data_IF_123525372184
#
_entry.id   IF_123525372184
#
_cell.length_a   1.000
_cell.length_b   1.000
_cell.length_c   1.000
_cell.angle_alpha   90.00
_cell.angle_beta   90.00
_cell.angle_gamma   90.00
#
_symmetry.space_group_name_H-M   'P 1'
#
loop_
_entity.id
_entity.type
_entity.pdbx_description
1 polymer ?
#
# COMPACT_ATOMS: atom_id res chain seq x y z
N UNK A 1 -8.97 -24.11 0.12
CA UNK A 1 -8.55 -25.17 0.50
C UNK A 1 -9.82 -24.94 2.25
N UNK A 2 -10.00 -25.82 2.60
CA UNK A 2 -11.35 -25.70 3.89
C UNK A 2 -9.66 -25.79 4.68
N UNK A 3 -10.19 -24.65 5.95
CA UNK A 3 -9.40 -24.26 6.98
C UNK A 3 -9.72 -23.27 8.14
N UNK A 4 -9.04 -23.34 8.76
CA UNK A 4 -9.15 -22.06 10.10
C UNK A 4 -8.49 -21.08 9.41
N UNK A 5 -9.15 -20.06 9.55
CA UNK A 5 -8.62 -18.67 9.47
C UNK A 5 -7.51 -18.25 10.93
N UNK A 6 -5.93 -18.28 10.81
CA UNK A 6 -5.29 -17.85 11.65
C UNK A 6 -4.93 -16.50 12.38
N UNK A 7 -4.66 -15.64 11.00
CA UNK A 7 -4.39 -14.21 11.41
C UNK A 7 -5.37 -13.56 10.13
N UNK A 8 -5.45 -12.39 10.64
CA UNK A 8 -6.52 -11.78 9.54
C UNK A 8 -5.59 -9.96 10.15
N UNK A 9 -4.80 -9.40 8.75
CA UNK A 9 -5.00 -7.77 9.06
C UNK A 9 -5.50 -7.37 7.66
N UNK A 10 -5.01 -5.87 7.70
CA UNK A 10 -5.64 -4.96 6.30
C UNK A 10 -5.41 -5.57 4.85
N UNK A 11 -4.18 -6.74 4.60
CA UNK A 11 -3.22 -6.85 3.78
C UNK A 11 -3.34 -8.29 3.80
N UNK A 12 -3.65 -9.12 4.51
CA UNK A 12 -3.49 -10.20 3.94
C UNK A 12 -4.44 -11.15 5.05
N UNK A 13 -5.06 -12.25 4.96
CA UNK A 13 -5.34 -13.28 5.38
C UNK A 13 -4.52 -14.42 5.33
N UNK A 14 -4.46 -15.13 6.13
CA UNK A 14 -3.75 -16.53 6.84
C UNK A 14 -4.39 -17.68 7.13
N UNK A 15 -5.11 -18.29 6.15
CA UNK A 15 -6.06 -19.65 6.21
C UNK A 15 -4.90 -21.11 6.64
N UNK A 16 -5.10 -21.35 7.64
CA UNK A 16 -4.40 -22.79 8.23
C UNK A 16 -5.07 -24.27 7.66
N UNK A 17 -4.80 -24.94 6.37
CA UNK A 17 -5.80 -25.88 6.15
C UNK A 17 -5.28 -26.99 7.18
N UNK A 18 -6.57 -27.64 7.21
CA UNK A 18 -7.06 -28.56 8.14
C UNK A 18 -6.92 -30.17 7.03
N UNK A 19 -6.30 -30.85 8.03
CA UNK A 19 -6.31 -32.41 7.59
C UNK A 19 -5.40 -32.99 6.86
N UNK A 20 -4.57 -32.09 5.62
CA UNK A 20 -3.35 -32.50 4.77
C UNK A 20 -2.04 -32.82 5.71
N UNK A 21 -1.35 -33.65 5.95
CA UNK A 21 -0.15 -33.98 6.78
C UNK A 21 0.19 -33.36 5.31
N UNK A 22 1.12 -32.36 5.62
CA UNK A 22 1.65 -31.23 4.56
C UNK A 22 1.74 -29.95 3.77
N UNK A 23 0.30 -30.00 4.07
CA UNK A 23 -0.50 -28.13 3.89
C UNK A 23 -0.03 -26.88 4.48
N UNK A 24 0.93 -26.11 3.55
CA UNK A 24 1.30 -24.73 4.38
C UNK A 24 0.07 -23.93 4.21
N UNK A 25 0.46 -23.51 5.35
CA UNK A 25 -0.73 -21.81 5.48
C UNK A 25 -1.29 -21.52 3.89
N UNK A 26 -2.21 -21.23 3.69
CA UNK A 26 -2.21 -20.44 2.51
C UNK A 26 -2.73 -18.97 3.26
N UNK A 27 -2.38 -17.75 2.31
CA UNK A 27 -1.68 -16.77 2.22
C UNK A 27 -2.92 -15.71 1.09
N UNK A 28 -3.70 -15.15 2.01
CA UNK A 28 -4.49 -14.28 0.56
C UNK A 28 -3.66 -13.29 0.66
N UNK A 29 -3.21 -12.29 -0.04
CA UNK A 29 -2.86 -11.04 -0.18
C UNK A 29 -4.22 -10.17 -0.65
N UNK A 30 -4.66 -9.02 0.15
CA UNK A 30 -5.94 -8.42 -0.28
C UNK A 30 -5.12 -6.90 -1.26
N UNK A 31 -6.19 -6.53 -2.24
CA UNK A 31 -5.98 -5.43 -2.85
C UNK A 31 -5.99 -4.30 -2.23
N UNK A 32 -5.24 -3.13 -2.28
CA UNK A 32 -5.58 -1.97 -0.81
C UNK A 32 -5.35 -0.34 -2.22
N UNK A 33 -6.58 -0.08 -2.17
CA UNK A 33 -6.17 1.05 -2.76
C UNK A 33 -5.97 1.60 -4.07
N UNK A 34 -6.13 0.04 -4.69
CA UNK A 34 -5.63 0.50 -6.55
C UNK A 34 -6.84 0.99 -7.72
N UNK A 35 -6.45 1.73 -8.48
CA UNK A 35 -7.29 2.09 -9.56
C UNK A 35 -7.73 1.65 -10.39
N UNK A 36 -9.06 1.40 -11.00
CA UNK A 36 -10.03 0.83 -11.76
C UNK A 36 -9.36 1.35 -12.93
N UNK A 37 -10.12 1.44 -13.87
CA UNK A 37 -9.61 1.58 -15.91
C UNK A 37 -11.01 2.60 -15.88
N UNK A 38 -11.81 2.99 -14.86
CA UNK A 38 -12.78 3.59 -15.05
C UNK A 38 -12.43 4.75 -13.56
N UNK A 39 -11.65 4.49 -12.93
CA UNK A 39 -10.42 5.82 -11.78
C UNK A 39 -11.95 5.17 -10.67
N UNK A 40 -12.52 4.10 -10.36
CA UNK A 40 -12.68 3.98 -9.25
C UNK A 40 -11.93 2.68 -8.45
N UNK A 41 -12.07 3.37 -7.00
CA UNK A 41 -11.18 2.49 -6.11
C UNK A 41 -11.28 1.46 -6.01
N UNK A 42 -10.30 0.25 -6.06
CA UNK A 42 -10.40 -1.22 -5.76
C UNK A 42 -9.80 -1.14 -4.09
N UNK A 43 -10.62 -2.09 -3.22
CA UNK A 43 -10.03 -1.31 -2.24
C UNK A 43 -10.94 -2.95 -1.44
N UNK A 44 -10.04 -4.36 -1.04
CA UNK A 44 -10.49 -5.16 -0.54
C UNK A 44 -10.58 -5.32 0.98
N UNK A 45 -11.44 -5.82 1.77
CA UNK A 45 -11.52 -5.65 3.40
C UNK A 45 -11.94 -7.07 3.27
N UNK A 46 -11.16 -7.59 4.49
CA UNK A 46 -11.19 -9.03 5.19
C UNK A 46 -13.09 -8.54 6.15
N UNK A 47 -13.62 -10.24 5.66
CA UNK A 47 -14.71 -10.15 6.36
C UNK A 47 -15.10 -11.16 7.02
N UNK A 48 -13.84 -12.23 7.37
CA UNK A 48 -13.40 -12.63 8.25
C UNK A 48 -13.00 -13.17 9.53
N UNK A 49 -12.84 -13.31 10.76
CA UNK A 49 -11.96 -13.04 11.80
C UNK A 49 -11.08 -14.45 11.90
N UNK A 50 -9.75 -14.28 12.74
CA UNK A 50 -9.51 -15.26 13.28
C UNK A 50 -10.15 -16.29 14.13
N UNK A 51 -9.64 -17.55 13.72
CA UNK A 51 -10.37 -18.86 15.04
C UNK A 51 -11.95 -19.46 13.51
N UNK A 52 -12.11 -18.18 12.89
CA UNK A 52 -13.19 -18.75 11.58
C UNK A 52 -13.11 -20.11 10.95
N UNK A 53 -13.83 -21.05 10.61
CA UNK A 53 -14.09 -22.06 9.84
C UNK A 53 -13.91 -21.69 8.36
N UNK A 54 -13.48 -21.78 7.83
CA UNK A 54 -13.75 -21.13 6.37
C UNK A 54 -13.76 -22.23 5.55
N UNK A 55 -14.14 -22.85 4.53
CA UNK A 55 -14.83 -23.83 3.34
C UNK A 55 -13.94 -23.54 2.23
N UNK A 56 -13.55 -24.41 0.94
CA UNK A 56 -13.37 -24.01 -0.31
C UNK A 56 -14.49 -23.27 -0.80
N UNK A 57 -14.35 -22.20 -1.27
CA UNK A 57 -15.48 -21.59 -2.41
C UNK A 57 -16.26 -20.80 -0.87
N UNK A 58 -16.24 -20.65 0.44
CA UNK A 58 -16.41 -19.12 1.24
C UNK A 58 -15.94 -17.97 0.31
N UNK A 59 -16.38 -16.80 0.52
CA UNK A 59 -16.21 -15.85 0.64
C UNK A 59 -15.27 -15.44 1.81
N UNK A 60 -14.40 -14.92 1.96
CA UNK A 60 -13.33 -14.24 3.20
C UNK A 60 -12.93 -13.05 2.42
N UNK A 61 -13.45 -12.07 2.15
CA UNK A 61 -12.84 -10.42 1.80
C UNK A 61 -13.75 -10.12 0.80
N UNK A 62 -14.67 -8.72 1.11
CA UNK A 62 -15.15 -8.07 0.30
C UNK A 62 -14.65 -7.07 -0.49
N UNK A 63 -14.40 -7.06 -1.85
CA UNK A 63 -13.99 -6.28 -3.13
C UNK A 63 -14.98 -5.00 -3.15
N UNK A 64 -15.31 -4.12 -3.95
CA UNK A 64 -15.59 -3.09 -4.53
C UNK A 64 -16.73 -3.88 -4.98
N UNK A 65 -17.95 -2.44 -4.30
CA UNK A 65 -19.39 -2.72 -4.37
C UNK A 65 -20.01 -4.35 -3.82
N UNK A 66 -19.29 -4.91 -3.10
CA UNK A 66 -20.11 -5.78 -2.02
C UNK A 66 -19.71 -5.52 -0.71
N UNK A 67 -20.98 -6.54 -0.19
CA UNK A 67 -20.87 -6.37 1.24
C UNK A 67 -21.30 -8.09 1.75
N UNK A 68 -20.52 -8.49 2.65
CA UNK A 68 -20.76 -10.34 2.90
C UNK A 68 -20.59 -10.85 1.67
N UNK A 69 -19.95 -10.98 0.79
CA UNK A 69 -20.02 -11.28 -0.39
C UNK A 69 -20.91 -11.25 -1.64
N UNK A 70 -22.03 -10.62 -1.35
CA UNK A 70 -23.14 -10.32 -2.00
C UNK A 70 -22.71 -8.60 -2.53
N UNK A 71 -23.44 -8.73 -3.87
CA UNK A 71 -23.09 -7.60 -4.58
C UNK A 71 -23.91 -6.41 -4.22
N UNK A 72 -23.33 -5.51 -3.68
CA UNK A 72 -24.37 -4.02 -3.47
C UNK A 72 -23.95 -2.79 -3.89
N UNK A 73 -24.46 -2.91 -5.08
CA UNK A 73 -24.23 -1.45 -6.13
C UNK A 73 -24.43 -0.53 -5.72
N UNK A 74 -25.19 -0.31 -4.44
CA UNK A 74 -25.95 0.86 -3.68
C UNK A 74 -27.06 0.79 -2.43
N UNK A 75 -27.41 1.70 -2.19
CA UNK A 75 -27.93 1.88 -0.74
C UNK A 75 -29.68 2.00 -1.18
N UNK A 76 -30.34 1.22 -0.67
CA UNK A 76 -31.96 1.89 -1.14
C UNK A 76 -32.98 2.68 0.49
N UNK A 77 -33.27 4.00 -0.45
CA UNK A 77 -33.51 5.34 0.28
C UNK A 77 -35.04 5.28 0.22
N UNK A 78 -35.55 6.05 1.49
CA UNK A 78 -37.07 6.07 1.04
C UNK A 78 -37.28 7.86 0.39
N UNK A 79 -38.00 7.31 -0.50
CA UNK A 79 -38.58 8.01 -1.25
C UNK A 79 -39.79 9.26 -0.84
N UNK A 80 -40.12 10.01 -0.79
CA UNK A 80 -41.89 10.88 -0.68
C UNK A 80 -41.77 11.46 -2.02
N UNK A 81 -42.60 11.30 -2.78
CA UNK A 81 -43.26 12.20 -4.07
C UNK A 81 -44.23 13.30 -3.44
N UNK A 82 -43.95 14.89 -3.11
CA UNK A 82 -44.65 15.76 -3.15
C UNK A 82 -44.07 16.86 -3.31
N UNK A 83 -44.63 18.07 -3.26
CA UNK A 83 -44.32 19.19 -3.43
C UNK A 83 -43.40 19.76 -1.96
N UNK A 84 -42.61 20.15 -1.56
CA UNK A 84 -41.95 20.56 -0.86
C UNK A 84 -41.46 22.41 -0.57
N UNK A 85 -42.46 23.01 -0.32
CA UNK A 85 -42.04 24.41 -0.05
C UNK A 85 -41.96 24.87 -1.32
N UNK A 86 -41.66 24.89 -1.93
CA UNK A 86 -40.95 24.94 -3.50
C UNK A 86 -39.37 24.75 -4.03
N UNK A 87 -38.90 24.29 -2.82
CA UNK A 87 -37.67 23.40 -2.83
C UNK A 87 -37.45 22.30 -4.07
N UNK A 88 -38.05 21.49 -4.16
CA UNK A 88 -38.07 20.55 -5.33
C UNK A 88 -38.91 21.11 -6.59
N UNK A 89 -38.86 22.60 -6.79
CA UNK A 89 -38.92 23.07 -8.56
C UNK A 89 -38.52 22.29 -9.53
N UNK A 90 -39.10 22.04 -10.95
CA UNK A 90 -38.33 21.24 -11.83
C UNK A 90 -37.59 19.86 -11.30
N UNK A 91 -36.14 20.08 -11.60
CA UNK A 91 -35.60 18.97 -11.51
C UNK A 91 -35.10 19.11 -9.66
N UNK A 92 -35.02 19.74 -9.16
CA UNK A 92 -34.33 19.94 -8.07
C UNK A 92 -34.87 18.89 -6.73
N UNK A 93 -34.35 18.01 -6.51
CA UNK A 93 -34.39 17.18 -5.29
C UNK A 93 -33.72 17.84 -3.91
N UNK A 94 -34.70 17.41 -2.58
CA UNK A 94 -34.12 17.32 -1.23
C UNK A 94 -33.60 16.21 -0.69
N UNK A 95 -32.98 16.28 -0.24
CA UNK A 95 -31.99 15.42 0.33
C UNK A 95 -32.24 15.49 1.66
N UNK A 96 -32.04 14.27 2.63
CA UNK A 96 -31.80 14.46 3.86
C UNK A 96 -30.42 14.56 4.28
N UNK A 97 -30.31 15.98 5.20
CA UNK A 97 -28.89 15.43 6.19
C UNK A 97 -27.76 14.08 6.05
N UNK A 98 -28.75 13.11 6.34
CA UNK A 98 -27.98 12.04 6.74
C UNK A 98 -27.84 10.97 5.61
N UNK A 99 -27.98 11.42 4.07
CA UNK A 99 -27.29 11.04 3.57
C UNK A 99 -26.17 11.33 3.28
N UNK A 100 -25.50 12.44 3.41
CA UNK A 100 -24.47 13.51 3.74
C UNK A 100 -23.56 12.96 4.55
N UNK A 101 -24.34 13.08 5.99
CA UNK A 101 -23.78 12.43 7.13
C UNK A 101 -23.41 10.71 7.28
N UNK A 102 -23.94 10.05 6.56
CA UNK A 102 -23.38 8.89 6.56
C UNK A 102 -22.99 7.90 5.16
N UNK A 103 -22.64 9.35 4.29
CA UNK A 103 -22.59 8.40 2.99
C UNK A 103 -22.74 7.54 1.99
N UNK A 104 -24.36 7.90 2.00
CA UNK A 104 -24.47 6.56 1.67
C UNK A 104 -24.57 6.98 -0.27
N UNK A 105 -24.18 7.64 -0.86
CA UNK A 105 -23.85 7.91 -2.07
C UNK A 105 -22.03 8.51 -2.40
N UNK A 106 -21.84 8.26 -1.48
CA UNK A 106 -20.31 9.12 -1.82
C UNK A 106 -19.49 8.15 -2.21
N UNK A 107 -18.56 8.11 -3.76
CA UNK A 107 -18.07 6.99 -4.24
C UNK A 107 -16.25 7.79 -4.08
N UNK A 108 -15.48 6.63 -4.10
CA UNK A 108 -13.90 6.94 -3.64
C UNK A 108 -13.30 6.96 -5.16
N UNK A 109 -12.88 8.07 -5.86
CA UNK A 109 -12.09 8.20 -7.28
C UNK A 109 -10.66 8.11 -7.17
N UNK A 110 -9.99 7.31 -8.00
CA UNK A 110 -8.46 7.58 -7.36
C UNK A 110 -8.06 8.19 -9.51
N UNK A 111 -7.46 9.40 -9.22
CA UNK A 111 -7.22 10.10 -10.35
C UNK A 111 -5.67 10.02 -10.46
N UNK A 112 -5.30 9.53 -12.10
CA UNK A 112 -3.85 9.40 -12.36
C UNK A 112 -3.35 10.86 -13.06
N UNK A 113 -2.34 11.33 -12.58
CA UNK A 113 -1.24 12.31 -13.29
C UNK A 113 -0.36 12.64 -13.67
N UNK A 114 0.36 11.98 -15.07
CA UNK A 114 1.63 12.09 -15.53
C UNK A 114 2.38 13.59 -15.92
N UNK A 115 3.73 13.43 -15.40
CA UNK A 115 4.12 14.74 -15.97
C UNK A 115 5.31 13.75 -16.34
N UNK A 116 5.92 14.35 -17.78
CA UNK A 116 7.13 13.73 -18.59
C UNK A 116 7.94 15.31 -18.69
N UNK A 117 9.42 14.93 -18.23
CA UNK A 117 10.75 15.65 -18.81
C UNK A 117 10.97 15.46 -19.86
N UNK A 118 11.14 16.31 -21.11
CA UNK A 118 11.41 16.15 -22.36
C UNK A 118 12.59 16.96 -22.68
N UNK A 119 13.19 16.13 -24.11
CA UNK A 119 14.44 16.85 -24.27
C UNK A 119 14.17 17.63 -25.38
N UNK A 120 14.06 18.91 -25.35
CA UNK A 120 13.94 20.18 -25.98
C UNK A 120 14.91 20.87 -26.95
N UNK A 121 14.60 21.14 -28.32
CA UNK A 121 15.78 22.19 -29.39
C UNK A 121 16.28 23.07 -27.92
N UNK A 122 15.71 23.54 -27.44
CA UNK A 122 16.03 24.81 -26.80
C UNK A 122 16.64 24.53 -25.02
N UNK A 123 16.81 22.84 -25.08
CA UNK A 123 17.55 22.39 -23.70
C UNK A 123 16.56 21.60 -23.00
N UNK A 124 17.08 20.61 -22.26
CA UNK A 124 16.38 20.13 -21.24
C UNK A 124 15.16 20.44 -20.23
N UNK A 125 14.19 19.65 -20.09
CA UNK A 125 13.17 20.00 -19.56
C UNK A 125 13.57 19.15 -17.93
N UNK A 126 13.61 20.11 -16.84
CA UNK A 126 14.11 19.75 -15.84
C UNK A 126 12.95 19.66 -14.56
N UNK A 127 12.39 18.32 -13.74
CA UNK A 127 11.54 18.72 -12.71
C UNK A 127 12.41 19.03 -11.68
N UNK A 128 12.09 20.03 -10.89
CA UNK A 128 12.72 21.01 -9.69
C UNK A 128 11.24 21.50 -8.67
N UNK A 129 11.69 21.58 -7.73
CA UNK A 129 10.97 22.32 -6.69
C UNK A 129 11.64 24.08 -6.83
N UNK A 130 12.56 24.71 -8.10
CA UNK A 130 12.73 25.63 -7.97
C UNK A 130 12.11 26.51 -9.12
N UNK A 131 10.80 26.70 -8.77
CA UNK A 131 9.63 27.37 -10.02
C UNK A 131 9.87 28.96 -9.70
N UNK A 132 10.35 29.68 -11.06
CA UNK A 132 10.02 31.25 -11.07
C UNK A 132 8.89 31.33 -10.98
N UNK A 133 8.79 32.72 -9.77
CA UNK A 133 7.62 33.59 -9.95
C UNK A 133 6.19 32.75 -9.24
N UNK A 134 6.49 31.75 -8.32
CA UNK A 134 5.86 30.88 -7.44
C UNK A 134 5.95 30.98 -5.87
N UNK A 135 5.51 31.51 -5.36
CA UNK A 135 5.11 31.71 -3.19
C UNK A 135 5.64 30.32 -3.09
N UNK A 136 6.67 30.83 -2.05
CA UNK A 136 6.70 28.77 -0.83
C UNK A 136 5.35 28.48 -0.45
N UNK A 137 4.68 29.64 -0.46
CA UNK A 137 3.41 28.76 -0.08
C UNK A 137 2.63 27.27 -0.76
N UNK A 138 2.51 27.87 -1.94
CA UNK A 138 2.41 27.08 -3.31
C UNK A 138 3.44 25.54 -3.03
N UNK A 139 4.68 25.81 -2.73
CA UNK A 139 5.62 24.73 -2.82
C UNK A 139 5.89 24.13 -1.13
N UNK A 140 5.21 24.23 -0.62
CA UNK A 140 5.22 23.43 0.83
C UNK A 140 5.06 22.25 0.77
N UNK A 141 4.25 21.56 -0.31
CA UNK A 141 3.85 20.42 -0.35
C UNK A 141 4.93 19.43 -1.26
N UNK A 142 5.54 19.67 -2.08
CA UNK A 142 6.74 19.51 -2.39
C UNK A 142 8.04 19.09 -1.64
N UNK A 143 8.47 18.14 -2.32
CA UNK A 143 9.82 17.90 -1.57
C UNK A 143 10.89 18.56 -2.41
N UNK A 144 12.37 18.04 -2.07
CA UNK A 144 13.40 19.12 -3.01
C UNK A 144 13.32 18.48 -4.09
N UNK A 145 13.23 17.50 -5.01
CA UNK A 145 13.02 17.15 -5.70
C UNK A 145 11.65 17.70 -7.10
N UNK A 146 11.01 18.21 -6.33
CA UNK A 146 9.91 19.30 -7.00
C UNK A 146 8.68 18.26 -7.18
N UNK A 147 8.39 17.17 -6.00
CA UNK A 147 7.39 16.40 -6.81
C UNK A 147 6.75 16.20 -5.00
N UNK A 148 5.06 16.09 -5.41
CA UNK A 148 4.53 16.45 -3.93
C UNK A 148 4.83 15.12 -2.82
N UNK A 149 4.68 15.42 -1.86
CA UNK A 149 4.50 14.13 -0.51
C UNK A 149 3.08 13.08 -0.43
N UNK A 150 3.52 12.07 -1.10
CA UNK A 150 2.70 11.28 -0.33
C UNK A 150 1.76 11.40 1.08
N UNK A 151 0.49 11.67 1.02
CA UNK A 151 -0.15 12.09 2.45
C UNK A 151 -0.28 13.34 2.08
N UNK A 152 -0.19 14.07 1.41
CA UNK A 152 -0.19 16.16 1.32
C UNK A 152 -1.59 15.82 0.87
N UNK A 153 -2.33 16.51 1.26
CA UNK A 153 -3.79 17.21 0.84
C UNK A 153 -3.74 18.63 0.04
N UNK A 154 -4.37 17.77 -1.32
CA UNK A 154 -4.19 19.35 -2.53
C UNK A 154 -5.43 19.71 -3.09
N UNK A 155 -5.24 20.50 -3.33
CA UNK A 155 -6.72 21.49 -4.08
C UNK A 155 -6.29 21.95 -5.34
N UNK A 156 -7.65 21.99 -5.94
CA UNK A 156 -7.81 22.87 -7.39
C UNK A 156 -6.38 23.75 -7.52
N UNK A 157 -5.28 23.89 -8.38
CA UNK A 157 -4.50 24.60 -8.78
C UNK A 157 -3.08 24.53 -8.24
N UNK A 158 -3.39 23.52 -7.01
CA UNK A 158 -1.80 23.27 -6.05
C UNK A 158 -0.66 22.61 -7.51
N UNK A 159 0.16 22.51 -7.07
CA UNK A 159 1.05 22.01 -7.71
C UNK A 159 1.38 20.87 -7.04
N UNK A 160 1.20 19.21 -8.12
CA UNK A 160 2.03 17.89 -8.16
C UNK A 160 3.33 18.03 -8.07
N UNK A 161 3.56 18.28 -9.62
CA UNK A 161 5.04 18.13 -10.22
C UNK A 161 5.47 19.59 -10.68
N UNK A 162 6.73 20.25 -10.04
CA UNK A 162 7.22 21.54 -10.57
C UNK A 162 8.09 20.84 -12.01
N UNK A 163 8.05 21.25 -12.81
CA UNK A 163 8.65 21.54 -13.96
C UNK A 163 8.80 22.86 -14.53
N UNK A 164 10.33 22.69 -15.47
CA UNK A 164 10.67 24.14 -15.64
C UNK A 164 10.88 23.55 -17.12
N UNK A 165 10.96 24.14 -18.16
CA UNK A 165 10.65 24.18 -19.87
C UNK A 165 11.99 25.55 -20.06
N UNK A 166 13.11 25.85 -20.65
CA UNK A 166 13.95 26.44 -21.01
C UNK A 166 13.48 27.14 -21.78
N UNK A 167 13.25 28.65 -22.15
CA UNK A 167 12.77 29.49 -22.87
C UNK A 167 13.97 29.88 -24.34
N UNK A 168 13.65 29.84 -25.12
CA UNK A 168 14.22 30.09 -26.72
C UNK A 168 15.26 31.62 -26.11
N UNK A 169 16.36 32.09 -27.32
CA UNK A 169 16.91 33.62 -26.91
C UNK A 169 15.78 34.23 -27.66
N UNK A 170 14.89 34.69 -26.74
CA UNK A 170 13.78 36.35 -27.63
C UNK A 170 14.93 37.24 -26.89
N UNK A 171 15.30 38.03 -27.90
CA UNK A 171 15.83 39.43 -27.35
C UNK A 171 15.19 40.23 -26.06
N UNK A 172 16.42 39.73 -25.26
CA UNK A 172 15.46 40.31 -24.14
C UNK A 172 15.13 41.70 -23.81
N UNK A 173 13.95 42.57 -23.07
CA UNK A 173 13.41 43.81 -23.01
C UNK A 173 14.75 44.17 -21.96
N UNK A 174 14.95 45.47 -22.12
CA UNK A 174 16.12 46.49 -21.18
C UNK A 174 15.13 46.00 -19.50
N UNK A 175 13.97 45.71 -19.66
CA UNK A 175 13.43 45.34 -18.23
C UNK A 175 13.68 44.16 -18.03
N UNK A 176 14.03 43.22 -19.00
CA UNK A 176 14.44 41.85 -18.50
C UNK A 176 15.80 41.78 -18.23
N UNK A 177 17.05 42.95 -18.95
CA UNK A 177 18.30 42.38 -18.55
C UNK A 177 18.34 43.07 -17.10
N UNK A 178 17.52 43.75 -15.99
CA UNK A 178 17.44 44.91 -15.06
C UNK A 178 17.33 43.41 -14.04
N UNK A 179 15.66 43.07 -14.31
CA UNK A 179 15.52 41.55 -13.67
C UNK A 179 16.18 41.02 -13.55
N UNK A 180 17.29 39.98 -14.14
CA UNK A 180 18.55 39.21 -14.25
C UNK A 180 19.30 39.51 -13.19
N UNK A 181 19.73 41.22 -13.75
CA UNK A 181 20.61 41.63 -12.79
C UNK A 181 20.44 41.64 -11.40
N UNK A 182 19.32 41.64 -10.93
CA UNK A 182 18.94 41.63 -10.12
C UNK A 182 18.27 40.76 -9.12
N UNK A 183 18.00 39.75 -9.40
CA UNK A 183 17.32 38.07 -9.07
C UNK A 183 18.08 36.89 -9.51
N UNK A 184 18.81 37.24 -10.34
CA UNK A 184 19.82 35.90 -10.59
C UNK A 184 19.76 35.49 -12.31
N UNK A 185 20.30 34.65 -12.66
CA UNK A 185 19.96 33.97 -13.90
C UNK A 185 18.92 33.32 -14.34
N UNK A 186 18.88 32.70 -13.25
CA UNK A 186 17.46 31.52 -13.83
C UNK A 186 16.36 32.18 -14.14
N UNK A 187 15.81 33.36 -13.29
CA UNK A 187 14.30 33.55 -13.39
C UNK A 187 13.97 34.26 -14.98
N UNK A 188 15.13 34.37 -15.78
CA UNK A 188 14.63 35.25 -17.31
C UNK A 188 14.67 34.05 -17.95
N UNK A 189 15.32 32.23 -17.88
CA UNK A 189 15.58 31.95 -19.39
C UNK A 189 14.93 30.68 -18.75
N UNK A 190 13.74 30.34 -18.16
CA UNK A 190 12.92 28.88 -17.99
C UNK A 190 11.46 29.64 -17.92
N UNK A 191 10.41 28.68 -18.33
CA UNK A 191 9.27 28.79 -18.15
C UNK A 191 8.32 28.09 -17.19
N UNK A 192 7.17 28.00 -16.19
CA UNK A 192 6.77 27.48 -15.54
C UNK A 192 6.01 26.48 -16.22
N UNK A 193 6.04 25.43 -16.69
CA UNK A 193 5.48 24.46 -17.01
C UNK A 193 5.09 23.47 -15.98
N UNK A 194 5.04 23.41 -14.63
CA UNK A 194 4.28 22.41 -13.73
C UNK A 194 3.43 21.55 -13.67
N UNK A 195 2.99 20.38 -13.50
CA UNK A 195 1.50 20.16 -13.51
C UNK A 195 0.71 20.31 -12.17
N UNK A 196 -0.45 20.74 -12.63
CA UNK A 196 -1.22 21.53 -11.44
C UNK A 196 -2.36 20.70 -11.37
N UNK A 197 -3.11 20.51 -10.28
CA UNK A 197 -4.45 19.75 -9.92
C UNK A 197 -5.63 20.65 -10.80
N UNK A 198 -6.42 19.94 -11.76
CA UNK A 198 -7.22 20.00 -12.70
C UNK A 198 -8.68 21.44 -11.37
N UNK A 199 -9.03 22.12 -12.18
CA UNK A 199 -10.20 22.88 -11.33
C UNK A 199 -11.28 21.69 -11.03
N UNK A 200 -11.93 21.42 -9.96
CA UNK A 200 -12.80 20.42 -9.02
C UNK A 200 -12.47 19.30 -8.84
N UNK A 201 -10.88 19.09 -8.43
CA UNK A 201 -10.64 18.14 -8.16
C UNK A 201 -10.04 18.40 -7.11
N UNK A 202 -9.93 17.49 -5.52
CA UNK A 202 -9.51 17.82 -4.32
C UNK A 202 -9.37 16.30 -3.61
N UNK A 203 -8.42 15.88 -3.14
CA UNK A 203 -8.02 14.85 -2.22
C UNK A 203 -6.68 14.61 -1.88
N UNK A 204 -6.16 13.46 -1.48
CA UNK A 204 -4.94 13.07 -0.40
C UNK A 204 -4.25 12.00 -1.69
N UNK A 205 -3.04 12.65 -1.68
CA UNK A 205 -1.79 11.86 -2.74
C UNK A 205 -1.83 10.64 -1.66
N UNK A 206 -1.96 9.45 -2.82
CA UNK A 206 -1.45 8.31 -2.22
C UNK A 206 -0.51 7.38 -2.39
N UNK A 207 -0.07 7.84 -3.67
CA UNK A 207 1.57 7.59 -4.06
C UNK A 207 1.78 8.12 -5.45
N UNK A 208 3.21 8.08 -5.47
CA UNK A 208 4.13 9.16 -6.59
C UNK A 208 5.43 8.14 -7.08
N UNK A 209 5.48 8.14 -8.09
CA UNK A 209 6.39 7.14 -8.71
C UNK A 209 7.07 8.24 -9.30
N UNK A 210 8.28 7.33 -9.40
CA UNK A 210 9.17 8.14 -10.36
C UNK A 210 9.98 7.10 -11.48
N UNK A 211 9.67 7.23 -12.74
CA UNK A 211 10.77 7.07 -13.76
C UNK A 211 11.73 7.25 -14.45
N UNK A 212 13.08 6.32 -14.55
CA UNK A 212 14.08 7.33 -15.59
C UNK A 212 14.47 6.38 -16.34
N UNK A 213 15.47 6.93 -17.53
CA UNK A 213 15.27 6.43 -18.76
C UNK A 213 17.23 5.58 -18.11
N UNK A 214 16.89 4.30 -18.97
CA UNK A 214 18.14 3.18 -18.90
C UNK A 214 19.09 4.10 -18.98
N UNK A 215 20.30 4.00 -17.95
CA UNK A 215 21.88 4.69 -18.21
C UNK A 215 21.76 6.26 -18.09
N UNK A 216 20.32 6.42 -17.45
CA UNK A 216 20.37 8.26 -16.52
C UNK A 216 20.86 8.14 -15.05
N UNK A 217 21.56 8.73 -14.16
CA UNK A 217 21.63 8.53 -13.28
C UNK A 217 20.38 8.80 -12.87
N UNK A 218 20.14 8.37 -11.71
CA UNK A 218 18.72 8.43 -10.89
C UNK A 218 19.19 9.69 -9.59
N UNK A 219 17.96 10.40 -9.36
CA UNK A 219 17.69 11.03 -8.43
C UNK A 219 17.41 10.81 -7.06
N UNK A 220 18.38 11.75 -6.07
CA UNK A 220 18.29 11.37 -5.13
C UNK A 220 16.82 10.74 -4.45
N UNK A 221 15.66 11.43 -4.61
CA UNK A 221 14.37 10.95 -4.40
C UNK A 221 13.96 9.74 -5.18
N UNK A 222 14.23 9.13 -6.51
CA UNK A 222 13.85 7.73 -7.17
C UNK A 222 14.89 6.98 -6.04
N UNK A 223 16.42 7.21 -5.74
CA UNK A 223 16.93 6.00 -4.44
C UNK A 223 15.87 5.85 -3.66
N UNK A 224 15.54 7.08 -3.01
CA UNK A 224 14.50 6.90 -1.66
C UNK A 224 13.57 5.89 -1.79
N UNK A 225 12.86 6.25 -3.01
CA UNK A 225 11.76 5.51 -3.33
C UNK A 225 11.68 4.17 -3.36
N UNK A 226 12.94 3.75 -4.02
CA UNK A 226 13.26 2.20 -4.62
C UNK A 226 13.97 1.99 -3.20
N UNK A 227 14.19 2.75 -2.58
CA UNK A 227 14.56 1.97 -0.97
C UNK A 227 13.51 1.54 0.02
N UNK A 228 12.69 2.36 -0.15
CA UNK A 228 11.43 1.98 0.56
C UNK A 228 10.40 1.69 0.30
N UNK A 229 10.64 0.65 -0.95
CA UNK A 229 9.88 -0.29 -1.55
C UNK A 229 10.34 -0.99 -1.40
N UNK A 230 11.68 -1.74 -1.51
CA UNK A 230 12.54 -2.61 -1.15
C UNK A 230 12.34 -3.21 0.19
N UNK A 231 12.55 -2.50 1.02
CA UNK A 231 12.87 -2.36 2.37
C UNK A 231 11.23 -2.65 2.76
N UNK A 232 9.94 -2.37 2.23
CA UNK A 232 8.82 -2.76 2.89
C UNK A 232 8.66 -4.38 1.85
N UNK A 233 9.17 -4.45 0.71
CA UNK A 233 9.21 -6.05 -0.19
C UNK A 233 9.81 -6.72 1.00
N UNK A 234 10.76 -6.97 1.51
CA UNK A 234 11.45 -7.19 2.21
C UNK A 234 11.26 -7.77 3.64
N UNK A 235 10.66 -6.61 4.48
CA UNK A 235 9.77 -7.08 5.12
C UNK A 235 8.33 -7.63 4.79
N UNK A 236 7.72 -7.99 4.06
CA UNK A 236 6.87 -9.08 3.45
C UNK A 236 7.17 -10.18 3.50
N UNK A 237 8.38 -10.42 2.74
CA UNK A 237 9.25 -11.43 2.63
C UNK A 237 8.85 -12.20 3.96
N UNK A 238 9.95 -11.57 4.79
CA UNK A 238 10.51 -11.93 6.36
C UNK A 238 9.22 -12.60 6.94
N UNK A 239 7.59 -11.66 7.09
CA UNK A 239 6.51 -12.23 7.32
C UNK A 239 6.41 -13.19 6.84
N UNK A 240 6.43 -13.62 5.63
CA UNK A 240 5.58 -14.32 4.93
C UNK A 240 6.43 -15.82 5.38
N UNK A 241 8.16 -15.63 5.40
CA UNK A 241 8.67 -16.84 5.77
C UNK A 241 8.67 -17.32 7.20
N UNK A 242 8.14 -16.45 8.01
CA UNK A 242 7.84 -16.24 9.69
C UNK A 242 6.76 -17.10 9.61
N UNK A 243 5.62 -17.22 9.02
CA UNK A 243 4.31 -17.67 9.15
C UNK A 243 4.39 -19.20 8.65
N UNK A 244 4.93 -19.49 7.27
CA UNK A 244 5.05 -20.13 6.94
C UNK A 244 6.07 -21.53 8.02
N UNK A 245 7.18 -20.78 8.52
CA UNK A 245 8.78 -21.40 9.37
C UNK A 245 7.27 -21.67 11.11
N UNK A 246 6.66 -20.67 11.18
CA UNK A 246 6.27 -20.98 12.63
C UNK A 246 4.87 -22.25 11.86
N UNK A 247 4.12 -22.04 11.26
CA UNK A 247 3.09 -23.64 10.98
C UNK A 247 4.12 -24.75 10.68
N UNK A 248 5.50 -24.81 10.27
CA UNK A 248 5.90 -25.88 10.33
C UNK A 248 6.20 -26.67 11.22
N UNK A 249 6.94 -25.25 11.70
CA UNK A 249 7.34 -25.58 14.00
C UNK A 249 6.13 -26.13 14.47
N UNK A 250 5.26 -25.43 14.27
CA UNK A 250 3.59 -25.87 15.04
C UNK A 250 3.47 -27.72 14.41
N UNK A 251 3.51 -28.02 13.23
CA UNK A 251 3.30 -29.38 13.15
C UNK A 251 4.30 -30.38 13.49
N UNK A 252 5.75 -30.03 13.14
CA UNK A 252 6.55 -30.72 14.34
C UNK A 252 6.14 -30.61 15.78
N UNK A 253 6.35 -29.79 16.06
CA UNK A 253 5.64 -29.94 17.55
C UNK A 253 4.99 -30.89 18.24
N UNK A 254 3.40 -30.82 17.25
CA UNK A 254 2.33 -31.92 17.33
C UNK A 254 3.05 -33.34 17.44
N UNK A 255 4.11 -33.68 16.24
CA UNK A 255 4.40 -35.02 16.57
C UNK A 255 5.48 -35.10 17.63
N UNK A 256 6.33 -33.95 17.91
CA UNK A 256 7.00 -34.78 18.88
C UNK A 256 6.34 -34.74 20.68
N UNK A 257 5.49 -33.92 20.58
CA UNK A 257 4.80 -33.99 21.84
C UNK A 257 3.99 -35.31 22.23
N UNK A 258 4.64 -35.74 23.41
CA UNK A 258 3.75 -37.14 24.13
C UNK A 258 4.88 -38.29 23.99
N UNK A 259 5.69 -38.21 22.33
CA UNK A 259 6.53 -38.96 22.05
C UNK A 259 8.11 -39.19 22.64
N UNK A 260 8.36 -40.28 23.42
CA UNK A 260 9.64 -40.47 23.52
C UNK A 260 10.56 -41.00 23.05
N UNK A 261 12.01 -39.82 23.51
CA UNK A 261 13.15 -39.84 22.96
C UNK A 261 14.07 -41.00 22.85
N UNK A 262 14.70 -41.64 21.75
CA UNK A 262 15.36 -42.77 21.36
C UNK A 262 16.77 -42.73 21.80
N UNK A 263 17.19 -41.37 21.87
CA UNK A 263 18.69 -40.73 21.88
C UNK A 263 18.78 -39.71 22.47
N UNK A 264 19.90 -39.27 23.26
CA UNK A 264 20.11 -38.13 24.16
C UNK A 264 20.18 -36.95 22.94
N UNK A 265 19.28 -35.18 22.74
CA UNK A 265 20.00 -34.63 22.43
C UNK A 265 20.81 -33.67 23.21
N UNK A 266 21.86 -33.75 22.91
CA UNK A 266 22.96 -32.84 22.96
C UNK A 266 22.85 -31.02 22.30
N UNK A 267 22.66 -30.33 22.85
CA UNK A 267 22.98 -28.76 22.51
C UNK A 267 24.70 -28.14 22.07
N UNK A 268 24.61 -26.83 22.00
CA UNK A 268 26.19 -25.98 21.79
C UNK A 268 27.18 -26.58 23.39
N UNK A 269 28.12 -26.53 23.15
CA UNK A 269 29.13 -27.19 24.11
C UNK A 269 28.25 -28.21 25.16
N UNK A 270 28.20 -29.07 24.56
CA UNK A 270 27.72 -30.14 25.15
C UNK A 270 26.92 -30.63 26.01
N UNK A 271 26.07 -29.42 26.36
CA UNK A 271 24.81 -28.98 27.14
C UNK A 271 23.80 -30.37 27.07
N UNK A 272 23.27 -31.20 27.66
CA UNK A 272 22.35 -32.33 27.79
C UNK A 272 20.77 -31.17 27.40
N UNK A 273 20.10 -31.53 26.26
CA UNK A 273 18.68 -30.93 26.06
C UNK A 273 17.35 -31.60 26.10
N UNK A 274 17.89 -33.28 26.27
CA UNK A 274 16.84 -34.25 26.08
C UNK A 274 17.31 -35.47 27.02
N UNK A 275 17.02 -35.79 27.42
CA UNK A 275 17.50 -37.21 27.84
C UNK A 275 17.04 -38.39 27.23
N UNK A 276 18.00 -39.33 27.36
CA UNK A 276 16.90 -41.08 26.16
C UNK A 276 15.81 -41.55 27.02
N UNK A 277 14.88 -41.37 26.61
CA UNK A 277 13.49 -42.19 26.93
C UNK A 277 12.88 -41.15 28.01
N UNK A 278 13.21 -40.05 27.34
CA UNK A 278 12.52 -38.98 27.85
C UNK A 278 11.30 -38.47 27.84
N UNK A 279 10.27 -38.13 28.16
CA UNK A 279 8.68 -37.91 27.27
C UNK A 279 8.97 -36.62 26.82
N UNK A 280 8.75 -36.34 25.94
CA UNK A 280 8.92 -34.68 25.03
C UNK A 280 7.30 -34.06 25.60
N UNK A 281 7.78 -32.78 26.33
CA UNK A 281 6.53 -32.09 26.95
C UNK A 281 6.57 -30.89 25.78
N UNK A 282 5.50 -29.81 25.63
CA UNK A 282 5.34 -28.40 25.16
C UNK A 282 6.96 -27.65 25.87
N UNK A 283 6.84 -27.30 27.11
CA UNK A 283 8.18 -26.85 27.83
C UNK A 283 9.25 -27.19 27.30
N UNK A 284 9.95 -28.72 27.17
CA UNK A 284 10.76 -29.17 26.63
C UNK A 284 11.41 -28.21 25.38
N UNK A 285 10.21 -28.05 24.62
CA UNK A 285 10.44 -27.93 23.30
C UNK A 285 10.55 -26.39 23.16
N UNK A 286 10.13 -26.08 23.85
CA UNK A 286 9.86 -23.96 24.46
C UNK A 286 10.96 -24.21 24.42
N UNK A 287 12.41 -24.70 25.86
CA UNK A 287 13.48 -24.59 25.94
C UNK A 287 14.74 -25.16 24.16
N UNK A 288 14.36 -25.46 23.40
CA UNK A 288 15.15 -26.41 22.79
C UNK A 288 15.28 -25.44 21.18
N UNK A 289 16.64 -24.46 20.84
CA UNK A 289 16.20 -24.13 19.84
C UNK A 289 15.51 -24.84 18.61
N UNK A 290 15.14 -24.57 17.37
CA UNK A 290 14.28 -25.04 16.41
C UNK A 290 15.47 -25.87 15.54
N UNK A 291 16.40 -25.01 15.42
CA UNK A 291 18.04 -25.59 14.69
C UNK A 291 18.48 -27.01 15.05
N UNK A 292 17.99 -27.66 16.56
CA UNK A 292 18.13 -28.94 17.28
C UNK A 292 16.87 -29.96 17.24
N UNK A 293 15.82 -29.08 16.24
CA UNK A 293 14.66 -29.86 16.60
C UNK A 293 15.06 -31.29 15.65
N UNK A 294 15.34 -31.01 14.19
CA UNK A 294 16.24 -32.28 13.29
C UNK A 294 16.83 -33.40 13.54
N UNK A 295 17.35 -32.75 14.82
CA UNK A 295 17.76 -34.08 15.72
C UNK A 295 17.62 -34.76 16.62
N UNK A 296 16.40 -34.62 17.12
CA UNK A 296 15.39 -35.33 17.93
C UNK A 296 15.12 -36.85 17.09
N UNK A 297 15.24 -37.66 17.41
CA UNK A 297 14.93 -39.41 17.72
C UNK A 297 14.20 -39.40 18.37
N UNK A 298 13.02 -39.75 17.91
CA UNK A 298 11.63 -40.31 18.41
C UNK A 298 11.57 -41.78 18.40
N UNK A 299 10.84 -42.64 19.01
CA UNK A 299 10.11 -43.64 18.63
C UNK A 299 8.95 -43.78 17.80
N UNK A 300 8.81 -44.49 16.77
CA UNK A 300 8.31 -44.28 15.49
C UNK A 300 6.93 -45.70 15.81
N UNK A 301 6.65 -45.93 16.59
CA UNK A 301 5.65 -46.37 16.83
C UNK A 301 4.09 -45.98 17.23
N UNK A 302 4.16 -44.84 16.80
CA UNK A 302 2.76 -43.88 16.62
C UNK A 302 2.48 -43.39 15.57
#
# INVERSE_FOLDING_TARGET
QDGVVESVDATRIVVKAEGLAGAFPDIYRLNKFQRSNQNTAYNQTPIVRPGDVVKAGDVIADGPSTDHGELALGQNVIVAFMPWGGYNFEDSILLSERIAKDDVYTSVHIEEFECVARDTKLGKEEITRDIPNVGEEALKDLDESGIVRIGAEVNSGDILVGKITPKGETQLSPEEKLLRAIFGEKAGDVRDTSLKVPPGVSGIVIDARVFARKGTEKDERSLQIEETERAKLEKDMADEIKIVLDSAHDRVRKHFVGASTTAKLVGDKGKELLAKGQKITNEDLDGIPHKYWQHIEIDKDK
#
